data_IF_376125143356
#
_entry.id   IF_376125143356
#
_cell.length_a   1.000
_cell.length_b   1.000
_cell.length_c   1.000
_cell.angle_alpha   90.00
_cell.angle_beta   90.00
_cell.angle_gamma   90.00
#
_symmetry.space_group_name_H-M   'P 1'
#
loop_
_entity.id
_entity.type
_entity.pdbx_description
1 polymer ?
#
# COMPACT_ATOMS: atom_id res chain seq x y z
N UNK A 1 -3.42 21.15 -23.82
CA UNK A 1 -2.28 19.97 -23.45
C UNK A 1 -3.35 18.83 -23.53
N UNK A 2 -2.98 17.82 -24.21
CA UNK A 2 -3.26 16.72 -24.24
C UNK A 2 -2.06 15.74 -23.61
N UNK A 3 -3.02 14.96 -22.80
CA UNK A 3 -2.37 13.99 -21.85
C UNK A 3 -3.21 12.19 -21.99
N UNK A 4 -2.15 11.63 -22.39
CA UNK A 4 -2.34 10.45 -22.51
C UNK A 4 -1.89 9.22 -21.22
N UNK A 5 -2.65 8.44 -20.58
CA UNK A 5 -2.83 7.89 -19.62
C UNK A 5 -2.56 6.42 -20.07
N UNK A 6 -1.34 5.43 -19.64
CA UNK A 6 -1.25 4.52 -19.76
C UNK A 6 -1.05 3.37 -18.57
N UNK A 7 -1.83 2.50 -18.06
CA UNK A 7 -1.32 2.11 -16.82
C UNK A 7 -0.66 0.30 -16.84
N UNK A 8 0.74 -0.51 -17.79
CA UNK A 8 1.07 -1.24 -17.49
C UNK A 8 1.76 -2.14 -16.74
N UNK A 9 1.90 -1.11 -15.51
CA UNK A 9 2.78 -1.01 -14.09
C UNK A 9 4.35 -0.57 -14.14
N UNK A 10 4.34 -0.72 -12.47
CA UNK A 10 5.47 0.25 -12.54
C UNK A 10 7.01 0.04 -12.96
N UNK A 11 6.85 -0.92 -13.43
CA UNK A 11 8.05 -1.63 -14.41
C UNK A 11 8.26 -0.90 -15.71
N UNK A 12 6.85 -0.91 -16.29
CA UNK A 12 6.87 -0.20 -17.56
C UNK A 12 6.67 0.90 -17.53
N UNK A 13 6.56 1.65 -16.68
CA UNK A 13 6.49 3.56 -16.73
C UNK A 13 7.79 3.39 -15.99
N UNK A 14 8.56 2.96 -15.24
CA UNK A 14 10.61 3.30 -14.78
C UNK A 14 10.98 3.02 -16.38
N UNK A 15 11.29 2.16 -17.12
CA UNK A 15 11.23 1.76 -18.90
C UNK A 15 11.11 3.03 -19.54
N UNK A 16 9.63 3.17 -19.53
CA UNK A 16 9.31 4.23 -20.33
C UNK A 16 10.18 5.83 -20.49
N UNK A 17 10.51 6.14 -19.02
CA UNK A 17 10.74 7.26 -18.83
C UNK A 17 12.35 6.80 -18.89
N UNK A 18 12.79 5.93 -18.68
CA UNK A 18 14.76 5.65 -19.02
C UNK A 18 15.01 6.10 -20.41
N UNK A 19 14.01 5.08 -21.60
CA UNK A 19 14.22 5.28 -22.78
C UNK A 19 13.55 6.43 -23.45
N UNK A 20 12.65 7.04 -22.64
CA UNK A 20 12.17 8.74 -23.35
C UNK A 20 10.71 8.21 -24.02
N UNK A 21 10.17 6.88 -24.55
CA UNK A 21 8.70 6.44 -24.47
C UNK A 21 7.88 7.32 -24.24
N UNK A 22 8.07 7.83 -22.80
CA UNK A 22 7.00 8.94 -22.42
C UNK A 22 7.90 9.74 -21.19
N UNK A 23 7.08 11.00 -21.60
CA UNK A 23 7.59 11.97 -20.86
C UNK A 23 7.54 12.32 -19.55
N UNK A 24 6.64 11.09 -19.15
CA UNK A 24 6.43 10.87 -17.30
C UNK A 24 6.17 9.16 -17.50
N UNK A 25 7.30 8.82 -16.25
CA UNK A 25 6.85 6.98 -15.85
C UNK A 25 6.03 7.24 -15.00
N UNK A 26 5.35 6.53 -14.21
CA UNK A 26 5.00 6.49 -13.15
C UNK A 26 4.73 4.87 -12.41
N UNK A 27 5.35 5.02 -10.90
CA UNK A 27 5.87 3.95 -9.95
C UNK A 27 5.14 4.12 -8.58
N UNK A 28 4.19 3.07 -8.75
CA UNK A 28 3.57 2.95 -7.41
C UNK A 28 4.61 1.75 -6.14
N UNK A 29 6.13 1.97 -6.21
CA UNK A 29 6.87 1.63 -5.33
C UNK A 29 8.22 2.36 -5.74
N UNK A 30 9.04 2.20 -4.60
CA UNK A 30 10.21 2.41 -5.06
C UNK A 30 10.81 1.71 -5.70
N UNK A 31 11.95 2.56 -6.45
CA UNK A 31 12.61 2.13 -7.45
C UNK A 31 13.70 0.97 -7.18
N UNK A 32 13.74 -0.23 -7.79
CA UNK A 32 14.86 -1.12 -7.05
C UNK A 32 16.42 -0.32 -7.89
N UNK A 33 17.39 -1.00 -7.13
CA UNK A 33 18.49 -0.58 -7.16
C UNK A 33 19.17 -0.58 -8.89
N UNK A 34 18.67 -1.55 -9.80
CA UNK A 34 19.21 -1.58 -10.94
C UNK A 34 18.28 -0.96 -11.68
N UNK A 35 17.22 -0.17 -11.41
CA UNK A 35 16.25 0.66 -11.84
C UNK A 35 16.94 2.26 -11.89
N UNK A 36 17.41 2.71 -10.95
CA UNK A 36 17.64 3.96 -10.50
C UNK A 36 19.47 4.49 -11.53
N UNK A 37 19.46 5.66 -12.28
CA UNK A 37 20.10 6.37 -12.76
C UNK A 37 19.90 8.09 -12.55
N UNK A 38 21.47 8.09 -12.58
CA UNK A 38 21.85 9.79 -11.83
C UNK A 38 20.64 11.00 -12.76
N UNK A 39 20.32 10.32 -14.16
CA UNK A 39 19.90 11.15 -14.78
C UNK A 39 18.24 10.95 -14.60
N UNK A 40 17.62 9.76 -13.78
CA UNK A 40 16.46 9.97 -13.56
C UNK A 40 16.13 10.57 -12.32
N UNK A 41 15.15 11.70 -12.82
CA UNK A 41 14.53 12.29 -11.42
C UNK A 41 13.44 11.43 -10.77
N UNK A 42 13.31 11.42 -9.53
CA UNK A 42 11.92 10.48 -8.72
C UNK A 42 11.47 11.67 -7.66
N UNK A 43 10.14 11.67 -7.85
CA UNK A 43 9.37 12.87 -7.20
C UNK A 43 8.08 12.13 -6.84
N UNK A 44 8.19 12.10 -5.31
CA UNK A 44 6.64 11.68 -5.06
C UNK A 44 6.32 12.61 -4.55
N UNK A 45 4.47 11.80 -5.44
CA UNK A 45 3.08 13.14 -5.36
C UNK A 45 2.21 12.38 -4.60
N UNK A 46 2.41 11.45 -3.86
CA UNK A 46 1.82 10.59 -3.18
C UNK A 46 1.78 9.56 -2.42
N UNK A 47 1.32 8.96 -1.39
CA UNK A 47 1.68 7.69 -0.07
C UNK A 47 0.68 7.38 -0.20
N UNK A 48 0.24 6.10 -0.04
CA UNK A 48 -0.17 4.97 0.20
C UNK A 48 0.10 4.05 1.54
N UNK A 49 -0.91 4.88 2.80
CA UNK A 49 -0.62 4.03 4.25
C UNK A 49 -1.44 2.72 3.89
N UNK A 50 -0.72 1.40 4.44
CA UNK A 50 -2.24 0.34 4.94
C UNK A 50 -2.12 0.13 5.94
N UNK A 51 -3.34 0.42 6.85
CA UNK A 51 -3.50 -0.11 8.14
C UNK A 51 -3.46 -1.41 8.73
N UNK A 52 -3.19 -2.40 9.20
CA UNK A 52 -3.75 -3.72 9.66
C UNK A 52 -4.39 -3.20 10.95
N UNK A 53 -6.01 -3.64 10.71
CA UNK A 53 -7.29 -3.67 12.01
C UNK A 53 -7.34 -4.60 11.97
N UNK A 54 -8.15 -4.13 13.53
CA UNK A 54 -8.81 -5.51 14.49
C UNK A 54 -9.92 -4.65 14.70
N UNK A 55 -11.01 -5.96 15.53
CA UNK A 55 -11.77 -5.42 16.41
C UNK A 55 -11.73 -4.40 17.41
N UNK A 56 -12.14 -3.34 18.00
CA UNK A 56 -12.00 -2.61 18.89
C UNK A 56 -11.04 -3.24 20.38
N UNK A 57 -12.55 -4.28 20.58
CA UNK A 57 -12.10 -5.11 21.61
C UNK A 57 -11.12 -6.07 21.91
N UNK A 58 -10.35 -6.05 20.80
CA UNK A 58 -9.05 -7.03 20.65
C UNK A 58 -8.02 -6.83 21.42
N UNK A 59 -7.25 -7.45 22.29
CA UNK A 59 -6.74 -6.90 23.09
C UNK A 59 -5.07 -6.95 22.68
N UNK A 60 -4.69 -7.34 21.52
CA UNK A 60 -3.49 -7.02 20.42
C UNK A 60 -3.78 -5.72 19.90
N UNK A 61 -2.46 -4.36 20.53
CA UNK A 61 -2.69 -3.62 19.98
C UNK A 61 -1.41 -3.36 18.77
N UNK A 62 -0.60 -4.49 18.36
CA UNK A 62 0.25 -4.93 17.76
C UNK A 62 1.51 -5.71 17.07
N UNK A 63 1.48 -5.92 16.22
CA UNK A 63 2.20 -6.88 15.43
C UNK A 63 3.46 -6.57 14.92
N UNK A 64 4.83 -7.54 15.17
CA UNK A 64 5.64 -7.47 14.23
C UNK A 64 5.18 -7.39 12.00
N UNK A 65 6.12 -7.04 11.70
CA UNK A 65 5.29 -7.49 10.62
C UNK A 65 5.37 -9.07 9.98
N UNK A 66 6.67 -9.25 10.37
CA UNK A 66 6.63 -10.97 10.21
C UNK A 66 5.27 -11.39 11.08
N UNK A 67 4.84 -11.57 11.87
CA UNK A 67 4.13 -12.02 13.17
C UNK A 67 2.60 -11.82 11.72
N UNK A 68 2.56 -9.96 11.26
CA UNK A 68 1.04 -9.91 10.17
C UNK A 68 1.21 -11.10 9.13
N UNK A 69 2.36 -11.26 8.40
CA UNK A 69 2.75 -12.10 7.36
C UNK A 69 2.57 -13.65 7.39
N UNK A 70 3.10 -14.16 8.51
CA UNK A 70 2.73 -15.64 9.25
C UNK A 70 1.16 -15.70 9.26
N UNK A 71 0.42 -14.35 9.91
CA UNK A 71 -1.18 -15.21 9.85
C UNK A 71 -1.95 -15.03 8.42
N UNK A 72 -1.36 -14.36 7.55
CA UNK A 72 -1.90 -13.91 6.29
C UNK A 72 -0.95 -15.41 5.55
N UNK A 73 0.02 -15.81 5.74
CA UNK A 73 0.34 -17.06 5.26
C UNK A 73 -0.44 -18.73 6.02
N UNK A 74 -0.97 -18.23 6.67
CA UNK A 74 -1.62 -19.51 8.13
C UNK A 74 -1.62 -19.93 8.66
N UNK A 75 0.12 -19.75 9.31
CA UNK A 75 1.46 -20.65 10.11
C UNK A 75 1.16 -19.94 11.76
N UNK A 76 0.61 -18.79 11.79
CA UNK A 76 0.09 -18.10 13.23
C UNK A 76 -1.50 -17.89 12.86
N UNK A 77 -2.09 -18.89 13.78
CA UNK A 77 -3.77 -19.46 13.51
C UNK A 77 -4.32 -19.31 15.00
N UNK A 78 -3.78 -18.36 15.71
CA UNK A 78 -4.73 -17.99 17.09
C UNK A 78 -3.99 -17.02 17.84
N UNK A 79 -4.74 -16.50 18.68
CA UNK A 79 -4.61 -14.83 19.08
C UNK A 79 -3.37 -14.90 20.11
N UNK A 80 -3.56 -15.96 20.89
CA UNK A 80 -2.47 -16.59 21.73
C UNK A 80 -1.08 -16.49 21.51
N UNK A 81 -0.89 -17.01 20.25
CA UNK A 81 0.50 -17.07 19.72
C UNK A 81 0.94 -15.73 19.72
N UNK A 82 0.60 -14.83 19.74
CA UNK A 82 1.18 -12.97 19.52
C UNK A 82 0.57 -12.58 20.80
N UNK A 83 0.00 -13.09 21.79
CA UNK A 83 0.29 -12.73 23.03
C UNK A 83 -1.08 -11.90 23.42
N UNK A 84 -2.78 -12.16 22.83
CA UNK A 84 -3.79 -12.34 22.98
C UNK A 84 -4.63 -13.30 23.59
N UNK A 85 -6.33 -13.44 23.83
CA UNK A 85 -6.99 -14.42 23.52
C UNK A 85 -6.70 -15.73 22.87
N UNK A 86 -6.83 -16.88 23.89
CA UNK A 86 -6.64 -18.21 23.31
C UNK A 86 -8.80 -18.68 22.14
N UNK A 87 -8.20 -17.82 21.53
CA UNK A 87 -9.08 -17.59 19.97
C UNK A 87 -8.49 -17.77 18.61
N UNK A 88 -9.27 -18.97 17.55
CA UNK A 88 -8.77 -18.46 16.12
C UNK A 88 -8.38 -17.13 15.99
N UNK A 89 -7.78 -17.15 14.35
CA UNK A 89 -7.69 -16.09 13.97
C UNK A 89 -8.58 -15.75 12.91
N UNK A 90 -9.53 -15.12 12.38
CA UNK A 90 -9.79 -15.26 11.58
C UNK A 90 -9.36 -14.21 10.52
N UNK A 91 -8.28 -14.51 9.31
CA UNK A 91 -8.04 -13.58 8.18
C UNK A 91 -8.44 -12.66 7.41
N UNK A 92 -8.61 -11.69 6.72
CA UNK A 92 -9.67 -11.37 5.67
C UNK A 92 -8.92 -10.64 4.88
N UNK A 93 -9.13 -10.59 3.70
CA UNK A 93 -8.35 -10.47 2.42
C UNK A 93 -9.38 -9.30 1.35
N UNK A 94 -8.80 -8.91 0.47
CA UNK A 94 -9.80 -8.64 -0.76
C UNK A 94 -9.41 -9.10 -1.86
N UNK A 95 -10.50 -9.05 -2.78
CA UNK A 95 -10.27 -9.65 -3.97
C UNK A 95 -8.71 -9.40 -4.73
N UNK A 96 -8.55 -9.99 -5.85
CA UNK A 96 -7.03 -10.15 -6.73
C UNK A 96 -7.55 -9.17 -7.68
N UNK A 97 -8.73 -8.20 -7.95
CA UNK A 97 -8.62 -7.00 -8.43
C UNK A 97 -8.09 -5.73 -7.50
N UNK A 98 -8.10 -5.65 -6.41
CA UNK A 98 -7.50 -4.79 -5.04
C UNK A 98 -6.34 -4.58 -4.97
N UNK A 99 -5.95 -2.85 -5.86
CA UNK A 99 -4.88 -2.43 -5.65
C UNK A 99 -3.66 -2.53 -4.07
N UNK A 100 -4.60 -2.34 -2.85
CA UNK A 100 -4.42 -2.38 -1.80
C UNK A 100 -3.74 -3.90 -1.43
N UNK A 101 -4.83 -5.03 -2.24
CA UNK A 101 -4.38 -6.23 -2.09
C UNK A 101 -2.72 -6.48 -2.39
N UNK A 102 -2.68 -5.91 -4.00
CA UNK A 102 -0.99 -6.22 -4.46
C UNK A 102 -0.12 -5.17 -3.85
N UNK A 103 -0.39 -3.80 -3.08
CA UNK A 103 0.65 -3.89 -2.35
C UNK A 103 0.79 -4.08 -1.01
N UNK A 104 0.00 -4.20 -0.16
CA UNK A 104 0.10 -5.58 0.59
C UNK A 104 0.99 -7.03 0.61
N UNK A 105 0.49 -7.65 -0.40
CA UNK A 105 1.27 -8.43 -0.29
C UNK A 105 2.50 -8.25 -1.23
N UNK A 106 2.97 -7.45 -1.51
CA UNK A 106 4.39 -6.81 -1.20
C UNK A 106 4.91 -6.26 0.00
N UNK A 107 4.87 -5.60 0.11
CA UNK A 107 4.77 -5.12 1.40
C UNK A 107 5.62 -6.05 2.72
N UNK A 108 4.35 -6.89 2.73
CA UNK A 108 4.23 -8.23 3.69
C UNK A 108 5.13 -9.63 2.91
N UNK A 109 5.72 -9.33 2.19
CA UNK A 109 6.09 -10.06 1.13
C UNK A 109 5.35 -11.73 0.98
N UNK A 110 4.04 -11.42 1.27
CA UNK A 110 3.20 -12.64 0.81
C UNK A 110 2.66 -12.96 -0.91
N UNK A 111 3.74 -13.17 -1.62
CA UNK A 111 4.23 -13.85 -2.94
C UNK A 111 5.27 -14.75 -3.29
N UNK A 112 5.00 -15.80 -3.72
CA UNK A 112 5.89 -16.62 -3.84
C UNK A 112 5.60 -17.63 -5.69
N UNK A 113 6.35 -18.07 -5.75
CA UNK A 113 6.64 -18.47 -7.23
C UNK A 113 6.63 -19.97 -7.01
N UNK A 114 5.53 -20.61 -8.05
CA UNK A 114 5.13 -21.85 -8.17
C UNK A 114 5.46 -22.16 -9.98
N UNK A 115 6.15 -23.02 -9.71
CA UNK A 115 6.56 -23.43 -11.88
C UNK A 115 6.90 -22.02 -12.45
N UNK A 116 7.70 -21.45 -11.81
CA UNK A 116 8.24 -20.41 -12.56
C UNK A 116 6.79 -18.97 -12.68
N UNK A 117 5.51 -19.43 -12.02
CA UNK A 117 4.53 -17.88 -11.59
C UNK A 117 4.95 -17.49 -10.46
N UNK A 118 4.65 -16.20 -10.78
CA UNK A 118 4.14 -15.43 -9.03
C UNK A 118 2.57 -15.71 -8.66
N UNK A 119 2.75 -16.23 -7.36
CA UNK A 119 1.03 -16.43 -6.83
C UNK A 119 1.62 -15.85 -5.54
N UNK A 120 -0.05 -15.40 -4.69
CA UNK A 120 -0.18 -15.10 -3.50
C UNK A 120 -0.12 -16.40 -2.76
N UNK A 121 0.87 -15.68 -1.82
CA UNK A 121 1.02 -16.88 -0.75
C UNK A 121 -0.22 -16.92 0.73
N UNK A 122 -0.88 -15.66 0.50
CA UNK A 122 -2.33 -15.57 1.29
C UNK A 122 -3.11 -16.83 1.58
N UNK A 123 -3.24 -17.79 2.65
CA UNK A 123 -3.88 -18.84 3.16
C UNK A 123 -5.28 -18.74 2.17
N UNK A 124 -5.34 -19.92 1.91
CA UNK A 124 -7.08 -19.69 0.96
C UNK A 124 -8.41 -19.66 1.96
N UNK A 125 -7.73 -20.11 3.87
CA UNK A 125 -8.98 -20.13 4.14
C UNK A 125 -8.99 -18.01 4.70
N UNK A 126 -8.55 -17.49 4.34
CA UNK A 126 -8.48 -16.16 4.49
C UNK A 126 -10.23 -15.93 3.90
N UNK A 127 -10.69 -14.81 3.97
CA UNK A 127 -12.34 -14.62 3.78
C UNK A 127 -12.37 -13.22 3.03
N UNK A 128 -12.86 -13.21 2.04
CA UNK A 128 -12.58 -12.36 1.00
C UNK A 128 -13.75 -11.19 0.94
N UNK A 129 -13.26 -9.40 1.42
CA UNK A 129 -13.99 -8.79 1.10
C UNK A 129 -13.98 -7.97 -0.22
N UNK A 130 -14.98 -7.12 -0.42
CA UNK A 130 -15.44 -6.17 -1.37
C UNK A 130 -14.90 -5.29 -1.04
N UNK A 131 -13.82 -4.25 -1.22
CA UNK A 131 -13.49 -2.67 -1.05
C UNK A 131 -13.30 -2.81 0.24
N UNK A 132 -12.70 -1.66 0.67
CA UNK A 132 -11.90 -1.30 2.16
C UNK A 132 -13.25 -1.66 3.13
N UNK A 133 -14.58 -0.56 2.61
CA UNK A 133 -15.91 -0.30 3.59
C UNK A 133 -16.29 -1.76 3.72
N UNK A 134 -16.37 -3.06 3.04
CA UNK A 134 -16.95 -4.06 2.96
C UNK A 134 -15.80 -4.99 4.31
N UNK A 135 -14.37 -5.14 4.26
CA UNK A 135 -13.19 -5.34 4.55
C UNK A 135 -13.34 -4.97 6.17
N UNK A 136 -13.83 -3.29 6.44
CA UNK A 136 -14.01 -2.48 7.58
C UNK A 136 -14.70 -3.43 8.43
N UNK A 137 -15.85 -3.11 7.44
CA UNK A 137 -17.43 -4.02 8.28
C UNK A 137 -17.32 -5.62 8.80
N UNK A 138 -16.72 -5.95 8.06
CA UNK A 138 -16.38 -7.81 8.30
C UNK A 138 -14.86 -7.67 9.62
N UNK A 139 -14.55 -6.96 9.38
CA UNK A 139 -13.47 -6.32 11.09
C UNK A 139 -14.57 -5.97 12.19
N UNK A 140 -15.08 -5.14 11.98
CA UNK A 140 -16.24 -4.65 12.73
C UNK A 140 -16.90 -5.68 13.50
N UNK A 141 -17.13 -6.78 12.89
CA UNK A 141 -18.67 -7.83 13.01
C UNK A 141 -17.86 -8.74 13.49
N UNK A 142 -16.59 -8.80 13.61
CA UNK A 142 -15.97 -9.66 14.23
C UNK A 142 -14.57 -9.67 15.35
N UNK A 143 -14.87 -9.80 16.47
CA UNK A 143 -13.99 -9.59 17.66
C UNK A 143 -12.55 -10.84 17.33
N UNK A 144 -12.68 -11.33 16.81
CA UNK A 144 -11.15 -11.97 16.26
C UNK A 144 -10.76 -12.09 14.81
N UNK A 145 -11.58 -11.42 14.20
CA UNK A 145 -10.98 -10.92 12.85
C UNK A 145 -9.62 -10.22 12.65
N UNK A 146 -9.00 -10.38 11.88
CA UNK A 146 -7.67 -9.09 11.07
C UNK A 146 -7.81 -8.58 9.54
N UNK A 147 -7.45 -7.55 9.15
CA UNK A 147 -7.74 -7.03 8.11
C UNK A 147 -6.86 -6.14 7.98
N UNK A 148 -7.10 -5.68 6.37
CA UNK A 148 -5.83 -4.49 5.84
C UNK A 148 -6.99 -3.44 4.75
N UNK A 149 -6.93 -2.25 5.59
CA UNK A 149 -7.23 -1.28 4.47
C UNK A 149 -6.66 -0.13 4.11
N UNK A 150 -6.64 1.27 3.57
CA UNK A 150 -6.21 1.84 2.75
C UNK A 150 -6.30 3.15 4.89
N UNK A 151 -4.81 3.89 4.82
CA UNK A 151 -4.98 4.51 6.14
C UNK A 151 -6.10 5.52 6.38
N UNK A 152 -6.29 5.43 5.02
CA UNK A 152 -7.62 7.30 5.27
C UNK A 152 -9.08 6.65 5.16
N UNK A 153 -9.27 5.38 5.76
CA UNK A 153 -10.49 4.96 5.77
C UNK A 153 -10.81 4.43 7.08
N UNK A 154 -9.39 4.66 8.12
CA UNK A 154 -9.73 4.40 9.31
C UNK A 154 -10.88 4.87 10.11
N UNK A 155 -11.84 4.49 10.91
CA UNK A 155 -12.60 5.18 11.80
C UNK A 155 -12.61 4.16 13.08
N UNK A 156 -13.28 4.78 13.90
CA UNK A 156 -13.48 4.23 15.36
C UNK A 156 -14.60 2.99 14.96
N UNK A 157 -15.06 2.49 14.04
CA UNK A 157 -15.50 0.90 14.08
C UNK A 157 -14.38 -0.28 14.31
N UNK A 158 -13.09 -0.04 13.52
CA UNK A 158 -11.99 -0.58 14.01
C UNK A 158 -11.02 0.05 14.63
N UNK A 159 -9.50 -1.06 15.02
CA UNK A 159 -9.06 -0.29 15.56
C UNK A 159 -7.11 -0.79 14.37
N UNK A 160 -6.46 0.53 14.26
CA UNK A 160 -5.20 0.33 13.64
C UNK A 160 -4.36 -0.60 14.14
N UNK A 161 -3.96 -1.16 14.17
CA UNK A 161 -2.59 -1.80 14.88
C UNK A 161 -1.44 -1.24 14.71
N UNK A 162 -0.32 -0.92 15.79
CA UNK A 162 0.98 -0.49 15.25
C UNK A 162 1.67 -1.38 14.79
N UNK A 163 3.00 -1.29 14.21
CA UNK A 163 3.63 -2.54 13.34
C UNK A 163 5.01 -2.12 13.63
N UNK A 164 5.54 -3.10 14.21
CA UNK A 164 7.28 -3.24 14.64
C UNK A 164 7.22 -1.69 15.60
N UNK A 165 5.95 -1.77 16.79
CA UNK A 165 5.91 -0.64 17.34
C UNK A 165 5.94 0.83 16.93
N UNK A 166 5.56 0.80 15.73
CA UNK A 166 5.26 1.92 14.87
C UNK A 166 3.95 2.58 14.83
N UNK A 167 2.79 3.21 15.42
CA UNK A 167 1.57 3.26 15.12
C UNK A 167 1.42 3.66 13.70
N UNK A 168 -0.14 3.16 13.35
CA UNK A 168 -0.27 3.53 11.91
C UNK A 168 -1.11 4.90 11.70
N UNK A 169 0.05 6.38 11.16
CA UNK A 169 -0.48 7.24 11.08
C UNK A 169 0.13 8.13 9.87
N UNK A 170 -0.48 8.94 9.22
CA UNK A 170 -0.25 9.89 8.32
C UNK A 170 1.36 10.24 8.56
N UNK A 171 1.47 11.36 9.63
CA UNK A 171 2.52 11.21 10.26
C UNK A 171 3.77 10.23 10.14
N UNK A 172 3.48 9.16 10.70
CA UNK A 172 4.50 8.44 10.87
C UNK A 172 4.73 7.48 9.52
N UNK A 173 3.64 7.74 8.50
CA UNK A 173 3.50 7.43 7.10
C UNK A 173 4.68 8.59 6.01
N UNK A 174 4.52 9.81 6.22
CA UNK A 174 5.33 11.09 6.03
C UNK A 174 6.70 11.00 6.43
N UNK A 175 7.02 10.41 7.43
CA UNK A 175 8.00 10.43 8.32
C UNK A 175 8.95 9.25 7.97
N UNK A 176 8.26 8.07 7.14
CA UNK A 176 8.86 7.05 6.72
C UNK A 176 9.09 6.40 7.56
N UNK A 177 8.58 5.88 9.03
CA UNK A 177 8.51 5.34 10.33
C UNK A 177 7.63 4.21 10.39
N UNK A 178 6.34 4.16 9.57
CA UNK A 178 5.77 3.28 9.71
C UNK A 178 5.69 2.37 8.10
N UNK A 179 6.20 1.42 8.00
CA UNK A 179 6.78 0.76 7.11
C UNK A 179 5.91 -0.37 6.16
N UNK A 180 4.39 -0.27 6.76
CA UNK A 180 3.40 -0.58 5.67
C UNK A 180 2.86 0.43 4.85
N UNK A 181 3.70 0.93 3.65
CA UNK A 181 2.87 1.99 3.14
C UNK A 181 4.31 2.26 1.82
N UNK A 182 3.94 2.59 1.13
CA UNK A 182 4.20 3.03 -0.76
C UNK A 182 4.18 3.96 -1.06
N UNK A 183 5.44 4.60 -1.73
CA UNK A 183 5.09 5.96 -2.69
C UNK A 183 4.44 5.76 -4.14
N UNK A 184 3.92 6.99 -4.59
CA UNK A 184 3.71 7.50 -5.97
C UNK A 184 4.64 7.90 -6.70
N UNK A 185 5.10 7.67 -7.40
CA UNK A 185 6.39 8.22 -7.81
C UNK A 185 5.94 8.84 -9.95
N UNK A 186 6.14 9.86 -9.79
CA UNK A 186 6.19 9.92 -11.16
C UNK A 186 8.49 10.43 -11.37
N UNK A 187 8.40 9.70 -12.49
CA UNK A 187 9.58 9.52 -13.31
C UNK A 187 9.83 10.35 -14.19
N UNK A 188 10.96 11.53 -14.65
CA UNK A 188 11.30 11.83 -15.48
C UNK A 188 12.80 12.05 -15.66
N UNK A 189 13.15 12.66 -17.08
CA UNK A 189 14.79 12.57 -17.55
C UNK A 189 15.36 13.98 -17.21
N UNK A 190 16.27 14.34 -15.98
CA UNK A 190 16.59 15.52 -15.52
C UNK A 190 16.80 16.51 -16.94
N UNK A 191 16.33 17.74 -17.09
CA UNK A 191 16.66 19.12 -17.82
C UNK A 191 16.03 18.47 -19.47
N UNK A 192 14.99 17.51 -19.01
CA UNK A 192 14.18 17.22 -20.58
C UNK A 192 12.75 17.43 -20.59
N UNK A 193 12.41 17.87 -19.60
CA UNK A 193 10.79 17.74 -19.44
C UNK A 193 10.16 19.38 -20.53
N UNK A 194 9.35 18.87 -21.58
CA UNK A 194 8.87 20.38 -22.26
C UNK A 194 8.31 21.28 -21.70
N UNK A 195 7.81 22.25 -21.66
CA UNK A 195 7.66 23.84 -20.51
C UNK A 195 5.56 22.69 -20.71
N UNK A 196 5.50 22.32 -21.27
CA UNK A 196 4.08 21.52 -21.04
C UNK A 196 4.22 20.52 -19.79
N UNK A 197 5.12 19.67 -19.86
CA UNK A 197 5.40 18.41 -19.41
C UNK A 197 5.23 19.04 -17.91
N UNK A 198 6.53 20.19 -18.01
CA UNK A 198 6.84 20.40 -16.21
C UNK A 198 5.60 21.78 -15.77
N UNK A 199 4.47 22.11 -16.08
CA UNK A 199 3.48 22.64 -16.06
C UNK A 199 2.30 21.92 -15.07
N UNK A 200 2.66 20.08 -15.87
CA UNK A 200 1.92 19.06 -15.77
C UNK A 200 2.67 18.74 -13.91
N UNK A 201 4.08 18.10 -14.16
CA UNK A 201 4.67 18.05 -12.65
C UNK A 201 4.21 18.85 -11.63
N UNK A 202 4.19 20.10 -11.79
CA UNK A 202 4.22 21.64 -10.97
C UNK A 202 2.32 21.65 -10.61
N UNK A 203 1.79 21.30 -11.67
CA UNK A 203 0.17 21.00 -11.10
C UNK A 203 0.02 19.83 -10.53
N UNK A 204 0.47 18.63 -10.31
CA UNK A 204 0.44 17.31 -9.31
C UNK A 204 0.85 17.63 -7.97
N UNK A 205 2.05 18.60 -7.90
CA UNK A 205 1.94 19.19 -6.59
C UNK A 205 1.09 20.47 -5.97
N UNK A 206 0.64 20.50 -6.40
CA UNK A 206 -0.56 21.74 -6.13
C UNK A 206 -1.61 21.82 -4.94
N UNK A 207 -1.39 22.39 -4.32
CA UNK A 207 -2.86 22.12 -3.22
C UNK A 207 -4.51 21.73 -3.91
N UNK A 208 -4.88 21.79 -5.16
CA UNK A 208 -5.47 21.48 -6.04
C UNK A 208 -5.36 19.65 -6.13
N UNK A 209 -4.27 19.47 -6.98
CA UNK A 209 -4.15 17.97 -7.63
C UNK A 209 -4.16 17.23 -5.58
N UNK A 210 -3.56 17.77 -5.29
CA UNK A 210 -3.42 17.02 -3.67
C UNK A 210 -4.34 17.19 -2.93
N UNK A 211 -5.49 17.86 -3.04
CA UNK A 211 -6.96 17.74 -2.52
C UNK A 211 -7.59 16.34 -3.52
N UNK A 212 -7.13 16.44 -4.55
CA UNK A 212 -7.48 15.11 -5.33
C UNK A 212 -7.11 13.90 -4.45
N UNK A 213 -6.14 13.72 -4.78
CA UNK A 213 -5.05 12.65 -3.54
C UNK A 213 -5.88 12.59 -2.57
N UNK A 214 -5.95 13.23 -2.08
CA UNK A 214 -6.67 13.05 -0.49
C UNK A 214 -8.32 12.64 -0.24
N UNK A 215 -8.84 13.34 -1.78
CA UNK A 215 -10.29 12.78 -2.12
C UNK A 215 -10.36 10.91 -2.24
N UNK A 216 -9.07 10.82 -2.46
CA UNK A 216 -8.87 9.22 -2.80
C UNK A 216 -8.37 8.22 -2.14
N UNK A 217 -8.32 8.93 -0.70
CA UNK A 217 -8.03 8.07 0.67
C UNK A 217 -6.35 7.81 0.50
N UNK A 218 -5.70 8.36 -0.09
CA UNK A 218 -4.46 8.44 -0.28
C UNK A 218 -3.56 10.06 0.72
N UNK A 219 -2.28 9.37 0.88
CA UNK A 219 -1.76 10.71 1.29
C UNK A 219 -1.24 11.83 0.61
N UNK A 220 -1.36 13.35 0.98
CA UNK A 220 -0.66 14.29 0.41
C UNK A 220 0.58 14.15 0.43
N UNK A 221 1.38 14.86 -0.41
CA UNK A 221 2.60 15.21 -0.28
C UNK A 221 2.84 16.74 0.63
N UNK A 222 1.72 17.46 0.79
CA UNK A 222 2.26 18.91 1.66
C UNK A 222 1.64 18.60 3.39
#
# INVERSE_FOLDING_TARGET
MFIEVQGPGSSAGVKAAKNGSADIGMSSRNLKDSEKEPTLVEEVIARDGIAVVVHPSNTVKGLTAEQVSEIYKGDITNWKQVGGEDKPIVAITRDTASGTRGAFEEIMELKKKISGKTVSAISQRAQVANGNGGLKTMVASNPYSIGYISLGTVDGSVHALSIDGTPATVENVKAGSYKVARPFLVLYKEGKPSAETQKFLDWMLSDEAQKIVASHHYIPVN
#
